data_IF_699356616410
#
_entry.id   IF_699356616410
#
_cell.length_a   1.000
_cell.length_b   1.000
_cell.length_c   1.000
_cell.angle_alpha   90.00
_cell.angle_beta   90.00
_cell.angle_gamma   90.00
#
_symmetry.space_group_name_H-M   'P 1'
#
loop_
_entity.id
_entity.type
_entity.pdbx_description
1 polymer ?
#
# COMPACT_ATOMS: atom_id res chain seq x y z
N UNK A 1 4.18 -4.57 -17.50
CA UNK A 1 2.90 -4.97 -17.76
C UNK A 1 1.72 -4.27 -16.77
N UNK A 2 1.11 -4.28 -17.07
CA UNK A 2 -0.25 -3.43 -16.71
C UNK A 2 -0.88 -4.04 -15.41
N UNK A 3 -0.58 -4.00 -14.21
CA UNK A 3 -1.42 -4.89 -13.01
C UNK A 3 -2.04 -4.33 -12.57
N UNK A 4 -2.83 -3.18 -12.64
CA UNK A 4 -3.45 -2.35 -11.36
C UNK A 4 -4.76 -2.03 -12.71
N UNK A 5 -4.57 -1.80 -13.99
CA UNK A 5 -5.41 -1.44 -14.86
C UNK A 5 -4.86 0.32 -15.06
N UNK A 6 -6.17 1.27 -14.90
CA UNK A 6 -5.72 2.71 -15.46
C UNK A 6 -5.58 3.35 -13.91
N UNK A 7 -4.90 3.54 -12.76
CA UNK A 7 -4.87 4.04 -12.18
C UNK A 7 -5.51 5.85 -12.03
N UNK A 8 -6.18 6.33 -11.44
CA UNK A 8 -6.54 7.72 -11.84
C UNK A 8 -6.24 8.69 -10.83
N UNK A 9 -4.63 9.41 -11.20
CA UNK A 9 -3.44 9.88 -10.29
C UNK A 9 -3.23 11.57 -11.28
N UNK A 10 -3.23 12.14 -10.76
CA UNK A 10 -2.91 13.44 -11.18
C UNK A 10 -1.60 13.87 -12.19
N UNK A 11 -1.39 14.96 -12.19
CA UNK A 11 -0.06 15.39 -13.39
C UNK A 11 1.13 14.71 -11.84
N UNK A 12 0.97 15.12 -10.92
CA UNK A 12 2.55 15.22 -10.16
C UNK A 12 2.58 13.55 -10.22
N UNK A 13 2.41 12.48 -10.13
CA UNK A 13 2.29 11.23 -10.43
C UNK A 13 3.30 10.74 -12.47
N UNK A 14 3.80 10.02 -11.72
CA UNK A 14 5.03 9.29 -12.85
C UNK A 14 4.68 7.81 -13.09
N UNK A 15 4.23 7.27 -14.04
CA UNK A 15 4.39 5.59 -13.32
C UNK A 15 5.50 5.01 -14.65
N UNK A 16 6.24 4.34 -13.67
CA UNK A 16 6.88 2.98 -15.04
C UNK A 16 6.72 1.96 -14.27
N UNK A 17 7.82 0.68 -15.36
CA UNK A 17 7.40 -0.56 -14.80
C UNK A 17 8.80 -0.85 -14.22
N UNK A 18 8.93 -1.32 -13.06
CA UNK A 18 10.06 -2.05 -12.00
C UNK A 18 10.51 -2.91 -12.73
N UNK A 19 11.81 -3.70 -12.20
CA UNK A 19 13.08 -4.52 -12.75
C UNK A 19 12.68 -5.72 -12.17
N UNK A 20 11.43 -5.86 -11.24
CA UNK A 20 11.22 -7.19 -10.79
C UNK A 20 9.39 -7.55 -10.93
N UNK A 21 8.86 -6.97 -12.07
CA UNK A 21 7.49 -7.40 -12.24
C UNK A 21 6.37 -6.07 -11.55
N UNK A 22 7.40 -5.73 -10.94
CA UNK A 22 6.49 -4.45 -9.88
C UNK A 22 6.26 -3.19 -10.48
N UNK A 23 5.32 -2.07 -10.12
CA UNK A 23 5.54 -0.59 -10.94
C UNK A 23 5.99 -0.02 -9.63
N UNK A 24 6.29 1.28 -10.63
CA UNK A 24 6.75 2.00 -9.86
C UNK A 24 6.41 3.40 -9.91
N UNK A 25 6.13 4.10 -9.06
CA UNK A 25 4.93 5.44 -8.85
C UNK A 25 5.35 6.55 -7.58
N UNK A 26 5.59 7.35 -8.67
CA UNK A 26 6.29 8.44 -8.31
C UNK A 26 5.76 9.81 -8.33
N UNK A 27 5.46 10.33 -6.98
CA UNK A 27 4.91 11.33 -6.63
C UNK A 27 5.82 12.37 -6.47
N UNK A 28 5.75 13.79 -7.31
CA UNK A 28 6.72 14.89 -7.42
C UNK A 28 5.80 15.96 -6.50
N UNK A 29 6.89 16.22 -5.34
CA UNK A 29 6.21 16.97 -4.25
C UNK A 29 7.22 18.20 -4.15
N UNK A 30 7.07 19.52 -3.33
CA UNK A 30 8.21 20.36 -3.13
C UNK A 30 8.80 19.43 -2.10
N UNK A 31 10.22 19.49 -2.18
CA UNK A 31 11.44 18.73 -1.37
C UNK A 31 11.74 17.65 -2.13
N UNK A 32 11.53 16.89 -1.57
CA UNK A 32 12.09 15.31 -1.43
C UNK A 32 10.67 14.63 -2.47
N UNK A 33 10.58 13.91 -3.64
CA UNK A 33 10.28 13.22 -4.75
C UNK A 33 9.84 11.56 -3.92
N UNK A 34 8.47 11.27 -3.43
CA UNK A 34 8.18 9.88 -3.03
C UNK A 34 8.12 9.06 -3.90
N UNK A 35 8.77 8.13 -3.65
CA UNK A 35 8.70 6.43 -4.71
C UNK A 35 8.04 5.47 -4.42
N UNK A 36 6.82 4.95 -4.58
CA UNK A 36 6.52 3.67 -4.12
C UNK A 36 6.49 2.54 -5.14
N UNK A 37 6.97 0.87 -4.53
CA UNK A 37 6.69 -0.17 -5.47
C UNK A 37 5.37 -0.62 -5.04
N UNK A 38 4.65 -0.80 -6.07
CA UNK A 38 3.63 -1.81 -6.25
C UNK A 38 3.31 -3.24 -6.89
N UNK A 39 2.77 -4.70 -6.21
CA UNK A 39 3.16 -5.83 -6.81
C UNK A 39 1.78 -6.22 -6.29
N UNK A 40 1.93 -7.14 -7.44
CA UNK A 40 0.56 -7.99 -6.33
C UNK A 40 1.10 -8.95 -5.16
N UNK A 41 0.64 -9.28 -4.66
CA UNK A 41 0.95 -10.23 -2.72
C UNK A 41 1.37 -10.80 -3.12
N UNK A 42 0.72 -11.74 -4.73
CA UNK A 42 0.56 -13.44 -4.67
C UNK A 42 1.65 -13.75 -5.77
N UNK A 43 2.67 -12.51 -6.09
CA UNK A 43 3.43 -12.52 -6.82
C UNK A 43 5.01 -12.31 -5.99
N UNK A 44 4.81 -11.72 -5.05
CA UNK A 44 6.01 -11.31 -4.44
C UNK A 44 6.13 -11.43 -2.78
N UNK A 45 7.33 -11.08 -2.30
CA UNK A 45 7.47 -11.95 -0.73
C UNK A 45 6.69 -12.26 0.22
N UNK A 46 5.43 -11.42 0.04
CA UNK A 46 4.23 -12.00 0.74
C UNK A 46 3.80 -13.19 0.94
N UNK A 47 3.63 -13.84 -0.36
CA UNK A 47 3.12 -14.81 -0.56
C UNK A 47 2.77 -16.07 0.66
N UNK A 48 3.99 -16.04 1.08
CA UNK A 48 4.33 -17.39 2.16
C UNK A 48 4.45 -17.36 3.36
N UNK A 49 4.36 -15.52 3.64
CA UNK A 49 4.79 -14.89 4.76
C UNK A 49 3.17 -14.29 5.62
N UNK A 50 2.27 -14.09 4.36
CA UNK A 50 1.39 -13.55 5.04
C UNK A 50 0.06 -14.43 4.04
N UNK A 51 -0.96 -14.54 4.82
CA UNK A 51 -2.65 -15.22 3.21
C UNK A 51 -2.92 -13.94 2.82
N UNK A 52 -2.78 -14.08 1.84
CA UNK A 52 -3.13 -13.12 0.13
C UNK A 52 -3.91 -13.85 -0.28
N UNK A 53 -4.95 -12.73 -0.71
CA UNK A 53 -5.83 -13.24 -2.16
C UNK A 53 -4.80 -12.86 -3.25
N UNK A 54 -5.38 -13.19 -4.44
CA UNK A 54 -4.99 -13.37 -5.68
C UNK A 54 -4.84 -11.59 -6.13
N UNK A 55 -5.90 -10.99 -5.45
CA UNK A 55 -5.59 -9.45 -6.64
C UNK A 55 -5.22 -8.81 -4.89
N UNK A 56 -4.60 -9.30 -4.08
CA UNK A 56 -4.45 -8.19 -3.01
C UNK A 56 -2.98 -7.64 -3.63
N UNK A 57 -2.36 -6.20 -2.84
CA UNK A 57 -1.25 -5.30 -3.28
C UNK A 57 -0.43 -4.91 -2.36
N UNK A 58 0.43 -5.26 -2.84
CA UNK A 58 1.69 -4.85 -1.46
C UNK A 58 2.19 -3.14 -2.33
N UNK A 59 2.19 -2.44 -1.34
CA UNK A 59 2.99 -1.31 -1.45
C UNK A 59 4.08 -1.09 -0.40
N UNK A 60 5.34 -0.91 -0.98
CA UNK A 60 6.45 -0.42 0.17
C UNK A 60 6.93 0.90 -0.51
N UNK A 61 7.78 1.85 0.42
CA UNK A 61 8.80 3.10 -0.21
C UNK A 61 9.77 2.80 -0.66
N UNK A 62 10.38 3.22 -1.71
CA UNK A 62 11.30 2.78 -1.58
C UNK A 62 12.84 3.95 -1.95
N UNK A 63 12.45 5.13 -1.33
CA UNK A 63 13.28 6.11 -1.03
C UNK A 63 13.18 6.49 0.29
N UNK A 64 14.20 7.02 0.61
CA UNK A 64 14.16 7.85 2.29
C UNK A 64 13.66 9.17 2.13
N UNK A 65 12.52 9.98 1.78
CA UNK A 65 11.28 10.53 2.08
C UNK A 65 10.49 10.17 3.90
N UNK A 66 10.55 11.78 4.61
CA UNK A 66 10.51 11.44 5.70
C UNK A 66 8.99 11.16 6.18
N UNK A 67 8.33 10.56 6.87
CA UNK A 67 7.42 9.97 7.55
C UNK A 67 5.94 10.81 7.13
N UNK A 68 5.96 12.30 7.27
CA UNK A 68 5.31 13.41 7.27
C UNK A 68 5.01 13.33 5.70
N UNK A 69 6.12 13.29 4.83
CA UNK A 69 5.62 13.48 3.30
C UNK A 69 5.30 12.36 2.37
N UNK A 70 5.15 11.19 3.60
CA UNK A 70 4.65 9.58 2.59
C UNK A 70 2.93 9.54 3.15
N UNK A 71 2.58 10.39 3.70
CA UNK A 71 1.40 10.19 4.23
C UNK A 71 0.28 10.61 3.18
N UNK A 72 0.04 11.30 2.73
CA UNK A 72 -0.98 12.02 1.71
C UNK A 72 -0.60 11.02 0.40
N UNK A 73 0.80 10.96 -0.07
CA UNK A 73 0.92 10.23 -1.20
C UNK A 73 0.41 8.96 -0.85
N UNK A 74 0.76 8.21 0.34
CA UNK A 74 0.42 6.71 0.37
C UNK A 74 -1.05 6.96 0.32
N UNK A 75 -2.25 7.69 1.11
CA UNK A 75 -3.46 7.76 0.72
C UNK A 75 -4.33 7.47 -0.44
N UNK A 76 -3.45 8.40 -0.92
CA UNK A 76 -4.02 8.79 -2.45
C UNK A 76 -3.76 7.48 -3.48
N UNK A 77 -2.41 6.97 -3.34
CA UNK A 77 -2.34 6.13 -3.89
C UNK A 77 -2.78 4.53 -4.04
N UNK A 78 -3.40 4.23 -2.29
CA UNK A 78 -4.10 3.33 -2.14
C UNK A 78 -5.50 3.57 -2.47
N UNK A 79 -5.90 4.50 -2.01
CA UNK A 79 -7.61 4.87 -2.79
C UNK A 79 -7.33 4.95 -4.23
N UNK A 80 -6.34 5.46 -5.47
CA UNK A 80 -6.23 4.78 -6.78
C UNK A 80 -6.54 3.26 -6.86
N UNK A 81 -5.79 2.54 -6.13
CA UNK A 81 -5.29 1.10 -6.04
C UNK A 81 -6.71 0.64 -6.02
N UNK A 82 -7.22 0.89 -4.87
CA UNK A 82 -8.83 0.34 -4.98
C UNK A 82 -9.80 0.54 -5.63
N UNK A 83 -9.76 1.89 -6.27
CA UNK A 83 -10.96 2.14 -7.14
C UNK A 83 -10.75 1.43 -8.50
N UNK A 84 -9.56 1.69 -9.02
CA UNK A 84 -9.07 1.03 -9.97
C UNK A 84 -9.42 -0.36 -10.71
N UNK A 85 -9.55 -1.15 -9.43
CA UNK A 85 -9.47 -2.77 -9.16
C UNK A 85 -10.89 -3.06 -8.26
N UNK A 86 -11.92 -3.48 -8.55
CA UNK A 86 -12.90 -3.91 -7.64
C UNK A 86 -12.87 -5.24 -7.44
N UNK A 87 -11.77 -6.11 -7.59
CA UNK A 87 -11.18 -7.26 -7.15
C UNK A 87 -9.97 -7.18 -5.94
N UNK A 88 -9.28 -5.97 -5.81
CA UNK A 88 -8.54 -6.00 -4.98
C UNK A 88 -9.31 -5.56 -3.55
N UNK A 89 -9.35 -6.30 -2.65
CA UNK A 89 -10.28 -6.36 -1.07
C UNK A 89 -9.30 -5.86 -0.63
N UNK A 90 -7.79 -5.75 -0.52
CA UNK A 90 -6.56 -5.34 0.42
C UNK A 90 -5.67 -4.44 -0.20
N UNK A 91 -4.76 -3.20 0.61
CA UNK A 91 -3.16 -2.76 -0.13
C UNK A 91 -2.48 -3.06 1.32
N UNK A 92 -1.67 -3.72 0.83
CA UNK A 92 -0.72 -4.35 2.09
C UNK A 92 0.46 -3.66 2.22
N UNK A 93 0.59 -2.28 3.08
CA UNK A 93 1.97 -1.62 3.09
C UNK A 93 2.67 -2.24 4.03
N UNK A 94 4.21 -2.68 3.59
CA UNK A 94 4.99 -3.59 4.56
C UNK A 94 6.55 -2.58 4.79
N UNK A 95 6.24 -2.22 5.99
CA UNK A 95 7.33 -1.05 6.93
C UNK A 95 8.20 -2.30 7.50
N UNK A 96 9.50 -1.91 7.66
CA UNK A 96 10.65 -2.53 8.52
C UNK A 96 10.33 -1.90 9.86
N UNK A 97 10.10 -3.55 10.60
CA UNK A 97 9.55 -3.29 11.78
C UNK A 97 10.25 -2.41 12.87
N UNK A 98 11.30 -2.05 12.61
CA UNK A 98 11.92 -1.07 13.58
C UNK A 98 11.56 0.34 13.05
N UNK A 99 11.08 0.50 12.14
CA UNK A 99 10.61 2.20 11.22
C UNK A 99 9.19 2.54 12.13
N UNK A 100 9.29 2.73 13.30
CA UNK A 100 7.83 2.74 14.09
C UNK A 100 7.43 4.01 13.47
N UNK A 101 8.54 5.07 13.13
CA UNK A 101 7.23 6.61 12.76
C UNK A 101 6.95 6.33 10.88
N UNK A 102 7.55 5.31 10.41
CA UNK A 102 6.89 4.88 9.48
C UNK A 102 5.53 4.00 9.36
N UNK A 103 5.55 3.45 9.86
CA UNK A 103 4.29 2.90 10.86
C UNK A 103 3.31 3.27 11.25
N UNK A 104 3.30 4.48 11.93
CA UNK A 104 2.64 5.68 12.55
C UNK A 104 2.34 6.26 11.09
N UNK A 105 3.26 6.59 10.56
CA UNK A 105 2.53 7.36 9.02
C UNK A 105 1.50 6.75 8.25
N UNK A 106 1.81 5.24 8.23
CA UNK A 106 0.75 4.55 7.34
C UNK A 106 -0.82 4.55 7.88
N UNK A 107 -0.47 4.51 9.85
CA UNK A 107 -1.67 4.39 10.53
C UNK A 107 -2.64 5.73 10.14
N UNK A 108 -1.87 6.84 9.90
CA UNK A 108 -2.24 7.99 9.88
C UNK A 108 -2.71 8.14 8.34
N UNK A 109 -2.20 7.50 7.55
CA UNK A 109 -3.04 7.34 5.99
C UNK A 109 -4.53 6.63 5.90
N UNK A 110 -4.56 5.52 6.67
CA UNK A 110 -6.24 4.77 6.76
C UNK A 110 -5.66 3.60 6.87
N UNK A 111 -4.13 3.06 7.17
CA UNK A 111 -3.93 1.58 7.01
C UNK A 111 -3.96 1.12 8.51
N UNK A 112 -4.50 0.05 8.89
CA UNK A 112 -4.44 -0.71 9.74
C UNK A 112 -3.47 -1.74 10.39
N UNK A 113 -2.56 -1.84 11.35
CA UNK A 113 -1.47 -2.86 11.63
C UNK A 113 -2.02 -4.03 11.98
N UNK A 114 -1.53 -4.77 11.49
CA UNK A 114 -1.94 -6.47 11.23
C UNK A 114 -1.06 -7.13 12.44
N UNK A 115 0.10 -7.01 11.84
CA UNK A 115 1.02 -7.78 12.24
C UNK A 115 2.61 -7.98 11.82
N UNK A 116 3.67 -8.40 12.48
CA UNK A 116 5.06 -8.65 11.81
C UNK A 116 4.87 -9.72 10.87
N UNK A 117 5.79 -9.88 10.08
CA UNK A 117 6.11 -11.14 9.95
C UNK A 117 7.93 -11.43 9.14
N UNK A 118 8.50 -12.56 9.02
CA UNK A 118 9.59 -12.77 8.56
C UNK A 118 9.43 -12.87 7.16
N UNK A 119 10.49 -12.11 6.22
CA UNK A 119 10.61 -12.66 5.30
C UNK A 119 11.93 -12.41 4.75
N UNK A 120 12.90 -13.45 3.73
CA UNK A 120 14.26 -13.56 3.57
C UNK A 120 15.05 -12.03 3.68
N UNK A 121 15.72 -12.04 4.61
CA UNK A 121 16.54 -10.85 4.70
C UNK A 121 15.63 -9.69 5.39
N UNK A 122 14.25 -9.48 6.18
CA UNK A 122 13.82 -8.68 6.70
C UNK A 122 13.14 -9.08 7.60
N UNK A 123 12.14 -8.28 8.72
CA UNK A 123 11.49 -8.06 9.58
C UNK A 123 10.90 -7.24 9.09
N UNK A 124 9.13 -7.84 8.92
CA UNK A 124 8.44 -6.43 8.14
C UNK A 124 7.16 -6.28 9.23
N UNK A 125 6.65 -4.90 9.13
CA UNK A 125 5.41 -4.41 9.96
C UNK A 125 4.32 -4.73 8.77
N UNK A 126 3.31 -5.38 8.69
CA UNK A 126 2.23 -5.19 7.81
C UNK A 126 1.15 -4.56 8.17
N UNK A 127 0.54 -3.43 7.54
CA UNK A 127 -0.53 -2.96 7.88
C UNK A 127 -1.34 -2.83 6.61
N UNK A 128 -2.83 -2.98 6.83
CA UNK A 128 -3.85 -3.29 5.89
C UNK A 128 -4.79 -2.13 5.50
N UNK A 129 -5.05 -1.47 4.39
CA UNK A 129 -5.97 -0.94 4.25
C UNK A 129 -7.11 -1.74 2.90
N UNK A 130 -8.77 -1.22 3.33
CA UNK A 130 -9.54 -2.07 2.91
C UNK A 130 -10.68 -1.07 1.64
N UNK A 131 -11.22 -1.42 1.02
CA UNK A 131 -12.08 -0.85 0.14
C UNK A 131 -13.25 -0.09 1.03
N UNK A 132 -13.42 1.18 0.99
CA UNK A 132 -14.04 1.94 1.96
C UNK A 132 -15.59 1.73 1.79
N UNK A 133 -15.84 1.30 1.14
CA UNK A 133 -17.44 0.07 0.67
C UNK A 133 -17.32 -0.75 1.67
N UNK A 134 -16.76 -1.46 1.69
CA UNK A 134 -16.65 -2.80 2.62
C UNK A 134 -16.17 -1.98 4.03
N UNK A 135 -15.29 -1.61 4.56
CA UNK A 135 -15.62 -1.05 6.12
C UNK A 135 -16.65 -0.24 6.35
N UNK A 136 -17.05 0.58 5.55
CA UNK A 136 -18.47 1.30 5.89
C UNK A 136 -19.43 -0.22 6.06
N UNK A 137 -19.42 -1.12 5.05
CA UNK A 137 -21.00 -2.35 5.63
C UNK A 137 -20.68 -2.39 6.46
N UNK A 138 -19.35 -3.03 7.14
CA UNK A 138 -18.86 -3.62 8.33
C UNK A 138 -19.78 -2.58 9.34
N UNK A 139 -19.41 -1.25 9.52
CA UNK A 139 -19.86 -0.18 10.30
C UNK A 139 -21.02 -0.19 10.75
N UNK A 140 -22.02 -0.48 9.19
CA UNK A 140 -23.71 -0.36 9.31
C UNK A 140 -24.24 -1.97 10.19
N UNK A 141 -23.83 -2.86 10.38
CA UNK A 141 -23.88 -4.43 10.71
C UNK A 141 -23.19 -4.37 12.51
N UNK A 142 -22.71 -3.45 12.92
CA UNK A 142 -22.37 -3.14 14.06
C UNK A 142 -23.86 -2.84 15.04
N UNK A 143 -24.10 -3.82 15.79
CA UNK A 143 -25.57 -4.12 16.63
C UNK A 143 -25.32 -2.35 17.82
N UNK A 144 -26.71 -1.63 17.60
CA UNK A 144 -26.43 -0.06 18.27
C UNK A 144 -25.92 0.35 17.27
N UNK A 145 -25.63 0.27 16.16
CA UNK A 145 -24.93 1.67 15.35
C UNK A 145 -26.01 1.98 14.55
#
# INVERSE_FOLDING_TARGET
>A
MKSFGDLKLDTRWTERNGTEGDVRLRFDQEGTPVEFSARRCADGRLRNAYPVSAHDVELDVLNGAVPQQIMRPLAVLTQAILNSDDSCRRVVFAAPADDHALVAAAQAAGFRYVLDVDVPGAELSLLVAEPRWLTDFDNDRVPGA
#
